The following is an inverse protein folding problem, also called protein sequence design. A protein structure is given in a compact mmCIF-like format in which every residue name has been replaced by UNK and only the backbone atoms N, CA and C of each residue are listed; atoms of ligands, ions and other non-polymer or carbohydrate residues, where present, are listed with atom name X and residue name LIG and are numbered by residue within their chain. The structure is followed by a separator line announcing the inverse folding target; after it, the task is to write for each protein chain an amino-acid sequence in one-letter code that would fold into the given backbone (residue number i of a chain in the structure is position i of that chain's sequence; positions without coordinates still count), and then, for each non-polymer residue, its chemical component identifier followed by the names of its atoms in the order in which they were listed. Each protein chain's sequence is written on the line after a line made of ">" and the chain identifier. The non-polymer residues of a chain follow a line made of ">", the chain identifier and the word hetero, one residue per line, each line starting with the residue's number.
data_IF_104084434755
#
_entry.id   IF_104084434755
#
_cell.length_a   1.000
_cell.length_b   1.000
_cell.length_c   1.000
_cell.angle_alpha   90.00
_cell.angle_beta   90.00
_cell.angle_gamma   90.00
#
_symmetry.space_group_name_H-M   'P 1'
#
loop_
_entity.id
_entity.type
_entity.pdbx_description
1 polymer ?
#
# COMPACT_ATOMS: atom_id res chain seq x y z
N UNK A 1 -0.32 -10.09 11.05
CA UNK A 1 0.61 -9.70 12.03
C UNK A 1 2.16 -10.47 12.04
N UNK A 2 2.26 -11.43 12.80
CA UNK A 2 3.36 -11.84 12.89
C UNK A 2 4.49 -12.75 11.41
N UNK A 3 3.70 -12.97 10.42
CA UNK A 3 4.17 -12.85 9.50
C UNK A 3 4.25 -12.01 8.47
N UNK A 4 4.14 -10.74 8.79
CA UNK A 4 4.88 -9.01 7.85
C UNK A 4 5.74 -9.11 9.10
N UNK A 5 6.07 -9.10 10.42
CA UNK A 5 6.74 -8.80 11.43
C UNK A 5 8.40 -9.22 10.61
N UNK A 6 8.22 -10.71 10.66
CA UNK A 6 9.00 -11.92 10.16
C UNK A 6 9.23 -10.77 8.63
N UNK A 7 8.43 -10.93 7.76
CA UNK A 7 9.15 -10.24 6.28
C UNK A 7 9.65 -8.84 6.91
N UNK A 8 9.42 -8.49 7.34
CA UNK A 8 10.15 -6.94 7.72
C UNK A 8 11.15 -7.06 8.40
N UNK A 9 11.71 -7.90 9.17
CA UNK A 9 12.48 -7.84 9.67
C UNK A 9 14.33 -8.54 9.51
N UNK A 10 13.54 -9.44 8.46
CA UNK A 10 14.87 -9.58 7.08
C UNK A 10 15.05 -8.54 7.02
N UNK A 11 14.87 -7.76 6.34
CA UNK A 11 14.83 -6.41 6.09
C UNK A 11 16.45 -5.84 7.23
N UNK A 12 18.14 -5.35 6.90
CA UNK A 12 19.07 -5.11 7.79
C UNK A 12 18.31 -3.32 7.99
N UNK A 13 17.90 -2.94 7.40
CA UNK A 13 17.68 -1.26 7.62
C UNK A 13 15.94 -1.28 8.25
N UNK A 14 15.68 -2.54 8.82
CA UNK A 14 14.34 -2.30 9.69
C UNK A 14 14.99 -2.95 11.01
N UNK A 15 14.60 -1.92 12.14
CA UNK A 15 14.89 -2.61 13.73
C UNK A 15 13.68 -3.65 14.09
N UNK A 16 13.70 -4.13 15.00
CA UNK A 16 12.25 -5.43 15.18
C UNK A 16 11.33 -4.76 16.06
N UNK A 17 11.73 -3.72 16.63
CA UNK A 17 10.57 -2.88 17.14
C UNK A 17 9.82 -2.20 15.91
N UNK A 18 10.59 -1.48 14.70
CA UNK A 18 9.83 -1.16 13.68
C UNK A 18 9.13 -2.19 12.82
N UNK A 19 9.45 -3.15 13.02
CA UNK A 19 8.92 -4.17 12.09
C UNK A 19 7.96 -4.72 12.84
N UNK A 20 7.53 -4.82 13.92
CA UNK A 20 6.28 -4.66 14.87
C UNK A 20 5.68 -3.91 14.34
N UNK A 21 5.79 -2.43 14.58
CA UNK A 21 5.10 -1.52 15.06
C UNK A 21 4.52 -1.34 12.89
N UNK A 22 5.24 -1.98 12.67
CA UNK A 22 4.81 -1.34 10.81
C UNK A 22 3.36 -2.67 10.72
N UNK A 23 4.24 -4.11 11.08
CA UNK A 23 3.11 -5.38 10.64
C UNK A 23 1.65 -5.01 11.65
N UNK A 24 1.65 -4.39 12.61
CA UNK A 24 -0.10 -3.62 13.58
C UNK A 24 -0.33 -2.69 12.27
N UNK A 25 0.18 -1.44 11.99
CA UNK A 25 -0.39 -0.92 11.06
C UNK A 25 -0.79 -1.52 9.83
N UNK A 26 0.14 -2.22 9.13
CA UNK A 26 -0.57 -2.81 7.63
C UNK A 26 -1.47 -3.30 8.21
N UNK A 27 -1.98 -4.34 9.44
CA UNK A 27 -2.65 -5.13 9.02
C UNK A 27 -4.12 -5.05 9.85
N UNK A 28 -4.46 -3.76 10.68
CA UNK A 28 -5.44 -3.56 11.42
C UNK A 28 -6.27 -2.09 10.75
N UNK A 29 -6.55 -2.19 9.22
CA UNK A 29 -7.21 -1.58 8.58
C UNK A 29 -7.33 0.10 8.54
N UNK A 30 -5.60 0.48 8.99
CA UNK A 30 -6.08 1.78 8.69
C UNK A 30 -6.34 2.14 6.80
N UNK A 31 -6.07 1.29 6.29
CA UNK A 31 -6.35 1.66 4.91
C UNK A 31 -7.33 0.97 4.07
N UNK A 32 -8.11 1.04 3.26
CA UNK A 32 -9.28 0.25 2.64
C UNK A 32 -8.56 -0.30 1.64
N UNK A 33 -8.99 -1.39 0.96
CA UNK A 33 -8.73 -2.03 -0.09
C UNK A 33 -8.12 -1.22 -1.72
N UNK A 34 -9.11 -0.14 -1.62
CA UNK A 34 -8.84 0.99 -2.48
C UNK A 34 -7.80 2.07 -2.40
N UNK A 35 -7.57 1.66 -0.99
CA UNK A 35 -6.16 2.98 -0.89
C UNK A 35 -4.77 2.83 -1.64
N UNK A 36 -4.53 2.98 -2.12
CA UNK A 36 -2.91 3.22 -2.97
C UNK A 36 -1.95 3.38 -1.89
N UNK A 37 -1.46 2.59 -1.47
CA UNK A 37 0.14 2.99 -0.95
C UNK A 37 1.13 4.12 -1.83
N UNK A 38 1.01 5.52 -2.14
CA UNK A 38 2.37 5.95 -2.47
C UNK A 38 3.52 5.32 -2.54
N UNK A 39 4.83 5.64 -3.51
CA UNK A 39 6.07 5.85 -3.24
C UNK A 39 6.47 6.25 -1.79
N UNK A 40 5.53 7.55 -1.93
CA UNK A 40 6.34 8.38 -1.01
C UNK A 40 5.84 8.31 0.25
N UNK A 41 4.01 7.78 0.42
CA UNK A 41 4.02 7.13 2.10
C UNK A 41 4.88 6.33 2.29
N UNK A 42 5.00 5.43 1.31
CA UNK A 42 6.14 4.08 1.67
C UNK A 42 7.24 4.36 2.34
N UNK A 43 7.64 5.67 1.88
CA UNK A 43 9.12 5.80 2.10
C UNK A 43 9.21 6.67 3.56
N UNK A 44 7.89 7.53 3.55
CA UNK A 44 7.82 8.29 4.93
C UNK A 44 7.55 7.39 5.90
N UNK A 45 6.65 6.25 6.04
CA UNK A 45 7.16 4.77 6.88
C UNK A 45 8.09 3.69 6.96
N UNK A 46 8.88 4.47 6.35
CA UNK A 46 10.01 3.96 6.79
C UNK A 46 10.36 2.83 5.85
N UNK A 47 9.83 2.07 4.94
CA UNK A 47 9.70 0.90 3.86
C UNK A 47 10.92 1.07 3.25
N UNK A 48 11.80 0.22 2.90
CA UNK A 48 12.68 -0.01 2.02
C UNK A 48 12.32 0.21 0.33
N UNK A 49 11.43 1.14 -0.23
CA UNK A 49 11.35 0.72 -1.52
C UNK A 49 12.27 1.51 -2.03
N UNK A 50 12.16 0.59 -3.65
CA UNK A 50 13.01 1.31 -4.77
C UNK A 50 12.47 1.21 -5.62
N UNK A 51 12.29 2.66 -6.26
CA UNK A 51 11.82 2.14 -8.13
C UNK A 51 12.14 2.05 -9.23
N UNK A 52 14.15 1.98 -8.75
CA UNK A 52 15.17 1.89 -9.86
C UNK A 52 14.28 0.42 -10.51
N UNK A 53 14.18 0.26 -11.90
CA UNK A 53 14.03 -0.75 -12.73
C UNK A 53 14.84 -0.63 -13.89
N UNK A 54 16.13 -1.38 -13.70
CA UNK A 54 16.94 -2.24 -14.51
C UNK A 54 16.34 -2.28 -16.14
N UNK A 55 17.06 -2.31 -17.14
CA UNK A 55 16.60 -2.59 -18.83
C UNK A 55 16.15 -3.99 -18.50
N UNK A 56 17.11 -4.69 -17.87
CA UNK A 56 17.01 -6.13 -18.13
C UNK A 56 15.39 -7.03 -17.19
N UNK A 57 14.66 -5.98 -16.34
CA UNK A 57 13.28 -6.09 -15.64
C UNK A 57 12.45 -5.76 -16.83
N UNK A 58 12.66 -4.69 -17.58
CA UNK A 58 11.55 -4.23 -18.78
C UNK A 58 11.91 -5.75 -19.93
N UNK A 59 12.68 -5.74 -19.84
CA UNK A 59 13.22 -7.34 -21.48
C UNK A 59 12.42 -7.79 -20.41
N UNK A 60 12.65 -8.68 -19.47
CA UNK A 60 11.75 -9.77 -18.46
C UNK A 60 10.14 -9.53 -18.86
N UNK A 61 10.01 -7.97 -18.45
CA UNK A 61 7.89 -7.73 -18.52
C UNK A 61 7.88 -7.97 -20.12
N UNK A 62 8.43 -7.45 -21.38
CA UNK A 62 7.82 -8.02 -22.24
C UNK A 62 7.90 -9.27 -22.74
N UNK A 63 8.59 -10.71 -22.59
CA UNK A 63 8.36 -11.96 -22.44
C UNK A 63 7.00 -12.25 -21.76
N UNK A 64 6.42 -11.75 -20.72
CA UNK A 64 5.26 -12.11 -20.10
C UNK A 64 4.08 -10.78 -20.28
N UNK A 65 3.78 -10.57 -21.82
CA UNK A 65 2.69 -9.62 -21.64
C UNK A 65 1.59 -9.93 -20.78
N UNK A 66 1.10 -9.12 -19.77
CA UNK A 66 -0.49 -9.23 -19.25
C UNK A 66 -1.34 -9.08 -20.28
N UNK A 67 -2.33 -9.95 -20.06
CA UNK A 67 -3.39 -10.14 -20.86
C UNK A 67 -4.10 -9.00 -20.55
N UNK A 68 -4.48 -8.05 -21.75
CA UNK A 68 -4.88 -6.78 -21.75
C UNK A 68 -5.95 -6.95 -20.68
N UNK A 69 -6.05 -5.77 -20.07
CA UNK A 69 -7.22 -5.66 -19.33
C UNK A 69 -8.74 -6.70 -19.09
N UNK A 70 -8.66 -7.55 -19.06
CA UNK A 70 -10.38 -8.27 -18.88
C UNK A 70 -10.90 -7.56 -17.89
N UNK A 71 -12.03 -7.06 -17.44
CA UNK A 71 -12.80 -6.18 -16.97
C UNK A 71 -12.22 -6.39 -15.45
N UNK A 72 -12.27 -5.79 -14.59
CA UNK A 72 -11.81 -5.74 -13.21
C UNK A 72 -13.18 -6.26 -12.48
N UNK A 73 -12.28 -7.56 -11.75
CA UNK A 73 -13.31 -8.45 -11.25
C UNK A 73 -13.76 -7.61 -10.12
N UNK A 74 -13.22 -6.43 -9.87
CA UNK A 74 -13.54 -5.54 -8.64
C UNK A 74 -13.79 -4.26 -8.99
N UNK A 75 -15.02 -3.93 -8.82
CA UNK A 75 -15.50 -2.59 -9.94
C UNK A 75 -15.12 -1.69 -8.05
N UNK A 76 -13.85 -0.42 -8.54
CA UNK A 76 -13.89 0.82 -7.89
C UNK A 76 -15.01 1.98 -8.18
N UNK A 77 -15.21 2.24 -7.00
CA UNK A 77 -16.05 3.42 -7.11
C UNK A 77 -15.55 4.71 -6.75
N UNK A 78 -14.92 5.34 -7.06
CA UNK A 78 -14.71 6.42 -6.39
C UNK A 78 -15.72 7.92 -6.28
N UNK A 79 -16.47 7.62 -5.11
CA UNK A 79 -17.44 8.78 -4.32
C UNK A 79 -16.78 9.23 -3.39
N UNK A 80 -16.79 10.12 -3.59
CA UNK A 80 -16.01 11.27 -2.61
C UNK A 80 -17.20 11.09 -1.56
N UNK A 81 -16.19 10.44 -0.64
CA UNK A 81 -17.16 10.46 1.13
C UNK A 81 -17.73 12.22 1.69
N UNK A 82 -18.79 12.32 0.84
CA UNK A 82 -19.27 13.99 1.95
C UNK A 82 -19.54 13.53 3.62
N UNK A 83 -18.20 14.23 3.88
CA UNK A 83 -18.28 14.26 5.51
C UNK A 83 -19.86 14.89 5.69
N UNK A 84 -20.65 14.47 6.27
CA UNK A 84 -21.83 14.59 7.11
C UNK A 84 -21.57 16.16 7.79
N UNK A 85 -22.16 17.00 6.96
CA UNK A 85 -22.18 18.38 7.50
C UNK A 85 -22.69 18.19 9.34
N UNK A 86 -21.61 18.19 10.02
CA UNK A 86 -21.97 18.45 11.63
C UNK A 86 -22.94 20.04 11.20
N UNK A 87 -24.35 19.74 11.33
CA UNK A 87 -25.21 21.15 11.84
C UNK A 87 -25.27 21.17 13.14
N UNK A 88 -24.05 22.23 13.55
CA UNK A 88 -24.49 22.68 14.74
C UNK A 88 -25.01 24.09 14.13
N UNK A 89 -26.30 24.11 14.89
CA UNK A 89 -27.13 25.58 15.12
C UNK A 89 -28.58 25.25 15.69
N UNK A 90 -28.17 25.27 16.93
CA UNK A 90 -28.54 26.27 18.11
C UNK A 90 -30.24 26.64 17.51
N UNK A 91 -31.65 26.74 18.03
CA UNK A 91 -32.56 27.41 19.16
C UNK A 91 -33.06 26.52 19.47
#
# INVERSE_FOLDING_TARGET
>A
KNTVAEILSHNKNISPEKAEHLAELLSTGTWTHDYPITVDEARSLGLPVSTDMPEEIYRLMTMYPQAGHKRPSVSYIPIPYQQPERRNGKS
#
